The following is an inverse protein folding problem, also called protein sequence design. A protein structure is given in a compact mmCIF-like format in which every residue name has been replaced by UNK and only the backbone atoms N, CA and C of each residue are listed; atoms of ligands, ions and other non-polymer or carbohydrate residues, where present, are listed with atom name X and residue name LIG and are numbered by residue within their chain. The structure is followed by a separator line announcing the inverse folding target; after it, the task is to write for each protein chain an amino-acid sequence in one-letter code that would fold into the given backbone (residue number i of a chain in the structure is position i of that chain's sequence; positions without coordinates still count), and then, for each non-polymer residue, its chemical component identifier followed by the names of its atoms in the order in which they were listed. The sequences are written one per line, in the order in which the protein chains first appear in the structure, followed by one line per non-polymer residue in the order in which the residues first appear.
data_IF_346618349698
#
_entry.id   IF_346618349698
#
_cell.length_a   1.000
_cell.length_b   1.000
_cell.length_c   1.000
_cell.angle_alpha   90.00
_cell.angle_beta   90.00
_cell.angle_gamma   90.00
#
_symmetry.space_group_name_H-M   'P 1'
#
loop_
_entity.id
_entity.type
_entity.pdbx_description
1 polymer ?
#
# COMPACT_ATOMS: atom_id res chain seq x y z
N UNK A 1 18.75 37.09 45.79
CA UNK A 1 18.73 35.47 45.27
C UNK A 1 17.24 35.51 44.31
N UNK A 2 16.98 35.46 43.52
CA UNK A 2 16.35 34.92 42.71
C UNK A 2 15.84 34.05 41.84
N UNK A 3 14.70 32.53 42.01
CA UNK A 3 14.65 31.41 41.77
C UNK A 3 14.01 32.06 40.55
N UNK A 4 14.58 31.27 39.56
CA UNK A 4 13.73 31.46 37.98
C UNK A 4 13.20 30.13 37.80
N UNK A 5 11.58 29.85 36.82
CA UNK A 5 11.13 28.69 36.96
C UNK A 5 11.38 27.80 35.73
N UNK A 6 11.62 26.71 36.16
CA UNK A 6 11.98 25.34 34.89
C UNK A 6 11.18 25.39 33.66
N UNK A 7 11.02 26.30 32.77
CA UNK A 7 10.05 25.78 31.61
C UNK A 7 10.52 23.71 31.34
N UNK A 8 9.06 23.47 31.70
CA UNK A 8 8.80 21.99 31.82
C UNK A 8 8.47 21.71 29.72
N UNK A 9 9.01 21.51 29.27
CA UNK A 9 9.26 21.23 27.61
C UNK A 9 8.49 19.90 27.66
N UNK A 10 7.20 19.96 27.07
CA UNK A 10 6.26 18.76 26.65
C UNK A 10 6.99 18.45 25.50
N UNK A 11 8.04 17.46 25.53
CA UNK A 11 8.85 16.35 24.46
C UNK A 11 7.26 15.97 23.99
N UNK A 12 6.33 16.16 23.50
CA UNK A 12 5.67 15.00 22.76
C UNK A 12 6.34 14.14 21.53
N UNK A 13 6.45 13.38 22.58
CA UNK A 13 7.62 12.13 21.91
C UNK A 13 6.73 11.52 20.68
N UNK A 14 7.47 11.97 19.39
CA UNK A 14 7.77 11.03 18.20
C UNK A 14 7.93 9.38 18.29
N UNK A 15 6.56 9.14 19.36
CA UNK A 15 6.83 7.39 19.23
C UNK A 15 7.50 7.21 17.55
N UNK A 16 8.56 5.93 17.15
CA UNK A 16 8.60 5.23 16.21
C UNK A 16 7.24 4.43 15.59
N UNK A 17 6.40 5.60 14.77
CA UNK A 17 6.07 4.66 13.84
C UNK A 17 6.38 4.30 12.85
N UNK A 18 7.22 3.03 13.13
CA UNK A 18 7.65 2.39 12.06
C UNK A 18 6.82 1.99 10.50
N UNK A 19 7.00 3.32 10.01
CA UNK A 19 6.80 3.58 8.91
C UNK A 19 5.77 2.70 7.76
N UNK A 20 6.32 1.31 8.24
CA UNK A 20 6.16 0.08 7.13
C UNK A 20 5.96 -1.24 7.80
N UNK A 21 5.39 -0.98 8.73
CA UNK A 21 4.97 -2.24 9.30
C UNK A 21 3.57 -2.38 9.55
N UNK A 22 2.62 -3.17 8.90
CA UNK A 22 1.10 -3.57 9.17
C UNK A 22 0.12 -2.63 9.76
N UNK A 23 -0.41 -1.35 9.21
CA UNK A 23 -1.00 -0.69 9.45
C UNK A 23 -2.56 -1.17 10.29
N UNK A 24 -2.91 -0.62 10.84
CA UNK A 24 -4.27 -0.47 11.79
C UNK A 24 -5.81 -0.02 10.95
N UNK A 25 -6.34 -1.17 11.43
CA UNK A 25 -7.91 -1.02 10.25
C UNK A 25 -9.11 -0.51 11.77
N UNK A 26 -10.64 -0.10 11.21
CA UNK A 26 -11.10 -1.00 12.42
C UNK A 26 -11.40 -1.92 12.43
N UNK A 27 -11.36 -2.96 11.47
CA UNK A 27 -11.26 -4.86 11.26
C UNK A 27 -10.05 -5.03 12.02
N UNK A 28 -8.83 -4.20 11.72
CA UNK A 28 -7.49 -4.65 12.32
C UNK A 28 -6.82 -4.35 13.52
N UNK A 29 -6.65 -4.84 14.33
CA UNK A 29 -6.31 -3.75 15.73
C UNK A 29 -5.04 -4.42 16.35
N UNK A 30 -4.55 -5.71 15.96
CA UNK A 30 -3.87 -6.53 16.76
C UNK A 30 -2.35 -6.71 15.76
N UNK A 31 -1.22 -6.34 16.44
CA UNK A 31 -0.03 -6.78 15.74
C UNK A 31 0.22 -5.56 14.17
N UNK A 32 -0.29 -4.56 14.72
CA UNK A 32 -0.11 -3.87 13.25
C UNK A 32 0.20 -2.08 14.20
N UNK A 33 0.05 -1.17 13.10
CA UNK A 33 0.80 0.43 13.80
C UNK A 33 -0.44 1.29 13.09
N UNK A 34 -1.01 1.99 14.47
CA UNK A 34 -2.08 3.35 14.07
C UNK A 34 -1.45 4.18 13.88
N UNK A 35 -2.32 4.92 12.83
CA UNK A 35 -1.87 6.36 12.60
C UNK A 35 -1.50 6.40 11.21
N UNK A 36 -1.21 4.87 10.59
CA UNK A 36 -0.73 5.02 9.31
C UNK A 36 -1.94 5.21 8.21
N UNK A 37 -3.17 5.09 8.27
CA UNK A 37 -3.91 5.65 7.33
C UNK A 37 -4.45 7.04 7.68
N UNK A 38 -4.45 7.83 6.82
CA UNK A 38 -4.87 9.51 7.01
C UNK A 38 -5.62 9.82 5.95
N UNK A 39 -6.56 10.86 6.30
CA UNK A 39 -7.02 11.65 5.05
C UNK A 39 -6.19 12.18 4.16
N UNK A 40 -6.55 12.40 3.00
CA UNK A 40 -6.13 12.80 1.67
C UNK A 40 -5.37 14.51 1.95
N UNK A 41 -4.42 14.40 1.82
CA UNK A 41 -3.41 15.69 2.27
C UNK A 41 -3.36 15.91 3.55
N UNK A 42 -3.78 14.86 4.47
CA UNK A 42 -2.97 15.23 6.08
C UNK A 42 -1.36 15.06 6.11
N UNK A 43 -0.58 14.35 5.00
CA UNK A 43 0.41 13.66 5.67
C UNK A 43 1.44 15.14 5.10
N UNK A 44 2.12 15.00 6.26
CA UNK A 44 3.29 15.92 6.42
C UNK A 44 4.20 15.57 5.49
N UNK A 45 4.19 14.61 4.90
CA UNK A 45 5.06 13.57 4.48
C UNK A 45 6.08 14.30 3.51
N UNK A 46 7.27 15.13 3.40
CA UNK A 46 7.90 15.78 2.05
C UNK A 46 7.85 14.07 1.04
N UNK A 47 7.10 13.91 0.41
CA UNK A 47 7.29 12.67 -0.73
C UNK A 47 8.56 12.63 -1.03
N UNK A 48 8.97 11.21 -0.28
CA UNK A 48 9.99 10.38 0.04
C UNK A 48 10.45 9.82 -1.27
N UNK A 49 11.22 10.91 -2.04
CA UNK A 49 11.73 10.12 -3.38
C UNK A 49 11.07 9.44 -4.46
N UNK A 50 9.73 8.72 -4.93
CA UNK A 50 8.91 7.95 -4.79
C UNK A 50 7.58 8.99 -5.57
N UNK A 51 6.78 10.16 -5.14
CA UNK A 51 5.66 10.57 -4.84
C UNK A 51 4.78 10.06 -4.95
N UNK A 52 3.21 10.55 -4.98
CA UNK A 52 2.06 10.90 -4.82
C UNK A 52 2.02 9.81 -5.68
N UNK A 53 0.50 8.98 -5.58
CA UNK A 53 -0.21 8.22 -6.15
C UNK A 53 -1.48 8.91 -6.12
N UNK A 54 -2.05 9.34 -6.94
CA UNK A 54 -3.72 10.24 -6.85
C UNK A 54 -4.43 9.17 -6.81
N UNK A 55 -5.65 9.33 -6.29
CA UNK A 55 -6.88 8.23 -6.01
C UNK A 55 -7.37 8.06 -7.43
N UNK A 56 -7.41 9.17 -7.90
CA UNK A 56 -7.69 9.77 -9.76
C UNK A 56 -6.72 9.36 -11.08
N UNK A 57 -5.78 8.87 -10.27
CA UNK A 57 -4.72 8.67 -11.51
C UNK A 57 -4.36 6.89 -11.76
N UNK A 58 -5.19 6.70 -12.91
CA UNK A 58 -5.43 5.65 -13.63
C UNK A 58 -4.50 4.69 -14.77
N UNK A 59 -3.49 4.76 -14.73
CA UNK A 59 -2.01 4.82 -15.41
C UNK A 59 -1.61 3.23 -15.30
N UNK A 60 -1.32 2.95 -16.35
CA UNK A 60 -0.86 1.38 -16.54
C UNK A 60 0.17 1.32 -16.34
N UNK A 61 0.91 0.51 -16.29
CA UNK A 61 2.67 0.00 -15.97
C UNK A 61 3.46 0.18 -17.62
N UNK A 62 2.69 -0.25 -18.07
CA UNK A 62 2.97 0.22 -19.64
C UNK A 62 3.75 1.64 -19.78
N UNK A 63 2.62 2.52 -19.26
CA UNK A 63 3.44 4.11 -19.36
C UNK A 63 4.08 4.86 -17.97
N UNK A 64 5.29 5.49 -18.69
CA UNK A 64 5.96 5.15 -17.65
C UNK A 64 5.47 6.29 -15.90
N UNK A 65 4.30 6.79 -16.57
CA UNK A 65 3.94 7.15 -14.96
C UNK A 65 3.46 6.57 -13.98
N UNK A 66 2.63 4.92 -15.03
CA UNK A 66 2.45 3.87 -13.88
C UNK A 66 3.61 2.84 -13.62
N UNK A 67 4.53 3.10 -14.13
CA UNK A 67 5.77 2.16 -13.79
C UNK A 67 6.09 2.29 -12.67
N UNK A 68 6.50 1.22 -11.95
CA UNK A 68 6.64 0.90 -10.18
C UNK A 68 8.09 0.05 -10.14
N UNK A 69 8.63 0.68 -9.03
CA UNK A 69 10.30 -0.25 -8.82
C UNK A 69 10.12 -0.79 -7.32
N UNK A 70 10.93 -2.30 -7.53
CA UNK A 70 10.88 -2.94 -6.02
C UNK A 70 11.49 -2.09 -5.41
N UNK A 71 10.87 -2.06 -3.71
CA UNK A 71 10.87 -0.95 -2.49
C UNK A 71 10.95 0.37 -2.87
N UNK A 72 9.88 0.88 -3.81
CA UNK A 72 9.66 2.09 -3.79
C UNK A 72 8.50 2.46 -2.93
N UNK A 73 9.12 3.33 -2.35
CA UNK A 73 8.00 4.21 -1.18
C UNK A 73 7.57 5.08 -2.07
N UNK A 74 5.81 4.68 -1.99
CA UNK A 74 4.72 6.27 -2.21
C UNK A 74 4.12 6.52 -1.29
N UNK A 75 3.46 7.47 -1.15
CA UNK A 75 2.32 8.07 -0.77
C UNK A 75 0.95 7.64 -2.09
N UNK A 76 0.19 6.95 -1.28
CA UNK A 76 -0.85 6.29 -2.06
C UNK A 76 -2.05 6.85 -1.85
N UNK A 77 -3.24 7.63 -2.41
CA UNK A 77 -4.61 8.15 -2.71
C UNK A 77 -5.45 7.17 -2.67
N UNK A 78 -6.57 6.91 -2.22
CA UNK A 78 -7.62 6.39 -2.65
C UNK A 78 -8.85 6.48 -2.41
N UNK A 79 -9.75 6.47 -2.69
CA UNK A 79 -11.48 6.22 -2.03
C UNK A 79 -12.32 5.27 -1.86
N UNK A 80 -13.13 5.32 -1.27
CA UNK A 80 -14.16 4.32 -1.12
C UNK A 80 -15.17 4.44 -2.61
N UNK A 81 -15.11 3.83 -3.82
CA UNK A 81 -15.49 3.53 -4.74
C UNK A 81 -14.72 4.36 -5.49
N UNK A 82 -15.68 4.95 -6.53
CA UNK A 82 -14.45 5.54 -8.05
C UNK A 82 -14.55 7.49 -7.71
N UNK A 83 -13.02 7.98 -7.44
CA UNK A 83 -12.98 9.22 -6.88
C UNK A 83 -14.14 10.39 -7.64
N UNK A 84 -14.69 10.25 -8.81
CA UNK A 84 -15.23 11.34 -9.15
C UNK A 84 -16.74 11.30 -8.48
N UNK A 85 -17.06 10.45 -7.87
CA UNK A 85 -17.82 10.23 -7.22
C UNK A 85 -17.99 10.92 -5.73
N UNK A 86 -16.70 11.29 -5.27
CA UNK A 86 -16.63 12.45 -4.07
C UNK A 86 -16.28 11.24 -2.93
N UNK A 87 -16.47 10.00 -2.84
CA UNK A 87 -16.20 9.09 -1.54
C UNK A 87 -14.66 9.54 -0.32
N UNK A 88 -14.91 9.27 0.34
CA UNK A 88 -14.11 9.27 1.15
C UNK A 88 -12.58 9.25 0.98
N UNK A 89 -11.50 9.75 1.07
CA UNK A 89 -10.47 10.22 0.08
C UNK A 89 -9.42 9.52 1.51
N UNK A 90 -8.66 8.45 1.77
CA UNK A 90 -7.52 8.01 2.17
C UNK A 90 -6.28 8.17 1.70
N UNK A 91 -5.39 8.45 2.49
CA UNK A 91 -3.76 8.47 1.96
C UNK A 91 -2.88 7.60 3.15
N UNK A 92 -1.80 7.05 2.21
CA UNK A 92 -0.97 5.89 3.11
C UNK A 92 0.51 6.37 2.47
N UNK A 93 1.43 6.17 3.66
CA UNK A 93 3.07 6.00 3.09
C UNK A 93 3.14 4.15 3.02
N UNK A 94 3.50 4.18 1.66
CA UNK A 94 4.17 2.52 1.81
C UNK A 94 5.00 1.88 0.77
N UNK A 95 5.48 0.95 1.01
CA UNK A 95 6.50 0.92 0.05
C UNK A 95 6.13 -0.76 -0.56
N UNK A 96 6.20 -0.06 -1.78
CA UNK A 96 5.92 -1.39 -3.07
C UNK A 96 6.39 -2.66 -2.21
N UNK A 97 5.69 -3.85 -1.93
CA UNK A 97 6.06 -5.35 -1.67
C UNK A 97 5.70 -5.16 -0.31
N UNK A 98 5.58 -4.01 0.46
CA UNK A 98 4.83 -4.33 1.77
C UNK A 98 4.37 -5.53 2.21
N UNK A 99 4.58 -5.94 3.72
CA UNK A 99 4.30 -7.35 3.98
C UNK A 99 3.49 -7.18 5.47
N UNK A 100 2.16 -7.12 5.19
CA UNK A 100 1.01 -6.96 5.83
C UNK A 100 0.16 -8.31 6.40
N UNK A 101 1.16 -9.45 6.18
CA UNK A 101 0.20 -10.90 6.72
C UNK A 101 -0.84 -10.88 6.14
N UNK A 102 -1.81 -11.30 7.14
CA UNK A 102 -3.24 -12.33 6.93
C UNK A 102 -4.27 -11.18 7.19
N UNK A 103 -4.83 -11.04 6.85
CA UNK A 103 -6.31 -10.51 7.33
C UNK A 103 -7.38 -11.34 8.64
N UNK A 104 -8.28 -11.13 8.90
CA UNK A 104 -8.63 -12.01 10.42
C UNK A 104 -9.65 -13.18 9.25
N UNK A 105 -9.73 -12.86 8.14
CA UNK A 105 -10.44 -13.94 7.04
C UNK A 105 -9.11 -14.49 6.35
N UNK A 106 -8.10 -14.32 6.36
CA UNK A 106 -6.81 -15.37 5.76
C UNK A 106 -6.75 -15.20 4.75
N UNK A 107 -7.01 -13.71 3.83
CA UNK A 107 -6.65 -13.79 3.07
C UNK A 107 -4.64 -13.03 3.31
N UNK A 108 -4.01 -13.24 2.43
CA UNK A 108 -2.60 -12.57 2.22
C UNK A 108 -2.60 -10.97 1.72
N UNK A 109 -2.51 -9.95 2.25
CA UNK A 109 -1.53 -9.19 2.20
C UNK A 109 0.01 -8.80 2.25
N UNK A 110 0.40 -9.85 1.72
CA UNK A 110 2.16 -10.20 1.61
C UNK A 110 2.12 -9.54 0.14
N UNK A 111 2.94 -8.87 -0.21
CA UNK A 111 3.73 -8.11 -1.69
C UNK A 111 2.85 -6.98 -1.94
N UNK A 112 2.51 -6.42 -0.85
CA UNK A 112 1.44 -5.38 -1.78
C UNK A 112 1.83 -4.46 -3.27
N UNK A 113 0.89 -4.38 -3.98
CA UNK A 113 1.29 -4.04 -5.31
C UNK A 113 1.41 -5.18 -6.23
N UNK A 114 1.77 -5.94 -6.09
CA UNK A 114 2.00 -6.65 -6.91
C UNK A 114 0.71 -7.74 -7.55
N UNK A 115 0.40 -7.49 -8.47
CA UNK A 115 -0.64 -7.44 -9.18
C UNK A 115 -1.14 -9.36 -9.24
N UNK A 116 -2.32 -9.75 -8.83
CA UNK A 116 -2.86 -10.88 -7.95
C UNK A 116 -2.85 -10.98 -6.78
N UNK A 117 -3.20 -12.33 -6.61
CA UNK A 117 -3.25 -12.72 -4.71
C UNK A 117 -1.73 -12.84 -4.41
N UNK A 118 -1.52 -12.38 -3.37
CA UNK A 118 -0.46 -12.17 -2.23
C UNK A 118 0.89 -12.31 -2.91
N UNK A 119 1.92 -12.51 -2.64
CA UNK A 119 3.37 -13.09 -2.93
C UNK A 119 2.68 -14.04 -3.64
N UNK A 120 4.03 -14.44 -5.05
CA UNK A 120 4.08 -15.97 -5.54
C UNK A 120 4.73 -16.89 -4.40
N UNK A 121 3.64 -18.08 -4.89
CA UNK A 121 4.77 -19.05 -4.08
C UNK A 121 5.83 -19.93 -4.44
N UNK A 122 6.19 -19.34 -5.96
CA UNK A 122 7.23 -19.92 -6.38
C UNK A 122 8.01 -19.47 -7.48
N UNK A 123 9.43 -19.34 -7.98
CA UNK A 123 9.80 -18.26 -9.37
C UNK A 123 8.94 -19.72 -10.38
N UNK A 124 8.01 -18.43 -11.54
CA UNK A 124 8.07 -19.28 -13.14
C UNK A 124 6.59 -18.74 -13.48
N UNK A 125 5.71 -18.48 -12.50
CA UNK A 125 4.52 -17.82 -13.11
C UNK A 125 4.74 -16.17 -13.28
N UNK A 126 4.27 -15.88 -14.24
CA UNK A 126 3.98 -14.54 -14.95
C UNK A 126 3.77 -13.25 -13.73
N UNK A 127 4.83 -12.58 -13.00
CA UNK A 127 4.09 -11.63 -12.11
C UNK A 127 4.03 -10.38 -12.54
N UNK A 128 2.70 -9.35 -12.29
CA UNK A 128 2.65 -7.99 -12.61
C UNK A 128 3.01 -7.36 -11.37
N UNK A 129 3.38 -5.37 -11.40
CA UNK A 129 3.54 -4.76 -10.82
C UNK A 129 2.91 -3.54 -11.18
N UNK A 130 1.81 -2.62 -10.37
CA UNK A 130 1.18 -1.44 -11.03
C UNK A 130 0.92 -1.18 -9.96
N UNK A 131 0.66 0.77 -10.19
CA UNK A 131 0.05 1.48 -9.19
C UNK A 131 -1.36 1.31 -9.24
N UNK A 132 -2.24 0.66 -9.96
CA UNK A 132 -3.50 0.28 -9.63
C UNK A 132 -4.01 -1.03 -8.63
N UNK A 133 -2.78 -2.14 -8.87
CA UNK A 133 -2.76 -3.10 -8.32
C UNK A 133 -2.48 -2.50 -6.77
N UNK A 134 -1.62 -1.86 -6.31
CA UNK A 134 -1.12 -1.16 -5.22
C UNK A 134 -2.43 -0.69 -4.36
N UNK A 135 -3.20 0.54 -5.43
CA UNK A 135 -4.62 1.19 -4.67
C UNK A 135 -5.06 0.09 -4.18
N UNK A 136 -5.58 -0.95 -5.15
CA UNK A 136 -6.47 -1.92 -5.06
C UNK A 136 -6.14 -2.46 -3.54
N UNK A 137 -4.53 -3.13 -3.81
CA UNK A 137 -4.39 -4.19 -2.49
C UNK A 137 -4.68 -3.40 -1.41
N UNK A 138 -4.21 -2.15 -0.92
CA UNK A 138 -4.30 -1.16 0.08
C UNK A 138 -5.70 -0.86 0.52
N UNK A 139 -6.77 -0.06 -0.38
CA UNK A 139 -8.12 -0.20 -0.55
C UNK A 139 -8.72 -1.41 0.35
N UNK A 140 -8.60 -2.34 -0.38
CA UNK A 140 -9.25 -3.83 0.00
C UNK A 140 -8.77 -3.98 1.55
N UNK A 141 -7.36 -3.90 1.91
CA UNK A 141 -6.91 -4.50 3.41
C UNK A 141 -7.94 -3.14 4.08
N UNK A 142 -7.74 -2.00 3.75
CA UNK A 142 -8.64 -0.96 4.56
C UNK A 142 -9.91 -1.01 4.76
N UNK A 143 -10.50 -1.51 4.00
CA UNK A 143 -12.01 -1.96 3.83
C UNK A 143 -12.56 -3.60 4.25
N UNK A 144 -11.36 -4.24 4.67
CA UNK A 144 -11.95 -5.84 4.73
C UNK A 144 -12.77 -6.18 3.19
N UNK A 145 -12.33 -5.77 1.73
CA UNK A 145 -13.15 -5.51 0.87
C UNK A 145 -12.94 -6.98 0.35
N UNK A 146 -13.95 -7.84 -0.13
CA UNK A 146 -14.11 -9.16 -0.37
C UNK A 146 -14.70 -9.29 -1.83
N UNK A 147 -15.98 -8.09 -2.52
CA UNK A 147 -16.68 -8.02 -3.73
C UNK A 147 -16.22 -8.32 -5.03
N UNK A 148 -15.00 -7.89 -4.83
CA UNK A 148 -14.08 -7.57 -6.30
C UNK A 148 -14.53 -7.08 -7.38
N UNK A 149 -15.26 -6.72 -8.26
CA UNK A 149 -15.22 -5.92 -9.18
C UNK A 149 -16.96 -5.36 -8.35
N UNK A 150 -17.63 -5.76 -8.22
CA UNK A 150 -19.11 -5.42 -7.74
C UNK A 150 -19.08 -4.85 -5.88
N UNK A 151 -17.58 -4.80 -5.51
CA UNK A 151 -17.38 -4.33 -3.94
C UNK A 151 -17.87 -2.96 -3.70
N UNK A 152 -18.56 -2.62 -3.03
CA UNK A 152 -19.32 -0.97 -2.95
C UNK A 152 -17.68 -0.08 -2.41
N UNK A 153 -17.13 -0.71 -2.07
CA UNK A 153 -16.05 0.72 -1.40
C UNK A 153 -14.91 -0.15 -2.85
N UNK A 154 -14.53 -0.77 -2.93
CA UNK A 154 -13.25 -0.93 -3.89
C UNK A 154 -13.28 -1.74 -4.83
N UNK A 155 -14.55 -1.50 -5.58
CA UNK A 155 -15.02 -2.61 -6.83
C UNK A 155 -14.56 -2.26 -8.18
N UNK A 156 -14.29 -0.19 -7.97
CA UNK A 156 -13.49 0.02 -8.93
C UNK A 156 -12.12 0.56 -9.17
N UNK A 157 -11.41 0.02 -7.88
CA UNK A 157 -9.98 -0.19 -7.81
C UNK A 157 -9.95 -1.93 -8.31
N UNK A 158 -10.99 -2.71 -8.06
CA UNK A 158 -10.53 -3.62 -8.52
C UNK A 158 -10.35 -3.49 -9.95
N UNK A 159 -11.20 -3.01 -10.87
CA UNK A 159 -11.59 -2.82 -12.21
C UNK A 159 -10.39 -2.34 -12.93
N UNK A 160 -9.41 -1.72 -12.07
CA UNK A 160 -8.08 -0.88 -12.68
C UNK A 160 -7.17 -2.13 -12.32
N UNK A 161 -7.15 -2.59 -11.44
CA UNK A 161 -5.89 -3.36 -10.93
C UNK A 161 -5.71 -4.64 -11.90
N UNK A 162 -7.54 -4.90 -12.24
CA UNK A 162 -7.62 -6.23 -12.94
C UNK A 162 -7.16 -5.82 -14.45
N UNK A 163 -7.25 -4.83 -15.22
CA UNK A 163 -6.71 -4.17 -15.96
C UNK A 163 -5.15 -4.40 -16.61
N UNK A 164 -4.89 -4.17 -15.22
CA UNK A 164 -2.97 -4.28 -15.40
C UNK A 164 -3.01 -5.55 -15.06
N UNK A 165 -3.60 -6.65 -14.82
CA UNK A 165 -3.39 -8.22 -13.92
C UNK A 165 -3.25 -8.64 -15.89
N UNK A 166 -4.36 -8.70 -16.23
CA UNK A 166 -4.66 -9.04 -17.47
C UNK A 166 -3.86 -9.04 -18.45
N UNK A 167 -3.52 -7.55 -18.63
CA UNK A 167 -2.73 -7.12 -19.77
C UNK A 167 -0.92 -7.94 -20.16
N UNK A 168 -0.54 -7.80 -19.17
CA UNK A 168 0.70 -7.41 -18.88
C UNK A 168 1.46 -9.42 -18.39
N UNK A 169 0.81 -9.87 -17.56
CA UNK A 169 1.16 -11.41 -17.19
C UNK A 169 1.31 -12.22 -18.17
N UNK A 170 0.43 -12.42 -19.27
CA UNK A 170 0.11 -13.22 -20.53
C UNK A 170 0.47 -12.64 -22.03
N UNK A 171 0.89 -11.64 -22.14
CA UNK A 171 1.12 -10.77 -23.35
C UNK A 171 2.82 -9.91 -23.18
N UNK A 172 3.01 -9.56 -21.85
CA UNK A 172 3.97 -7.92 -21.94
C UNK A 172 4.93 -8.81 -20.52
N UNK A 173 5.83 -9.01 -20.41
CA UNK A 173 6.78 -8.50 -19.81
C UNK A 173 7.44 -7.42 -18.82
N UNK A 174 6.79 -6.30 -19.65
CA UNK A 174 7.57 -4.65 -19.26
C UNK A 174 7.15 -4.22 -18.26
N UNK A 175 5.78 -4.96 -17.65
CA UNK A 175 5.58 -4.76 -16.10
C UNK A 175 6.47 -5.59 -14.57
N UNK A 176 6.68 -6.38 -15.02
CA UNK A 176 7.21 -7.77 -14.13
C UNK A 176 8.78 -6.85 -13.54
N UNK A 177 8.64 -6.83 -12.49
CA UNK A 177 9.97 -6.72 -11.47
C UNK A 177 11.39 -7.99 -11.01
N UNK A 178 11.60 -8.20 -12.17
CA UNK A 178 12.79 -9.51 -11.58
C UNK A 178 12.86 -9.56 -10.00
N UNK A 179 13.19 -10.31 -10.09
CA UNK A 179 13.06 -11.24 -8.47
C UNK A 179 12.80 -10.55 -7.32
N UNK A 180 11.56 -9.88 -7.55
CA UNK A 180 10.97 -9.09 -6.81
C UNK A 180 9.16 -9.59 -6.05
N UNK A 181 9.07 -11.04 -6.01
CA UNK A 181 7.53 -11.89 -6.64
C UNK A 181 7.14 -12.83 -4.97
N UNK A 182 8.35 -13.28 -4.96
CA UNK A 182 8.23 -14.36 -3.46
C UNK A 182 8.04 -13.16 -2.44
N UNK A 183 7.44 -13.94 -1.34
CA UNK A 183 7.60 -14.00 -0.31
C UNK A 183 9.02 -13.76 0.25
N UNK A 184 9.90 -14.45 -0.40
CA UNK A 184 11.13 -14.54 0.31
C UNK A 184 11.86 -13.60 -0.28
N UNK A 185 11.89 -13.42 -1.45
CA UNK A 185 12.50 -12.14 -2.21
C UNK A 185 11.90 -10.45 -1.56
N UNK A 186 10.55 -10.68 -0.92
CA UNK A 186 10.03 -9.27 -0.55
C UNK A 186 10.43 -9.11 0.95
N UNK A 187 9.56 -10.14 1.45
CA UNK A 187 9.31 -9.95 2.75
C UNK A 187 10.74 -10.15 3.74
N UNK A 188 12.16 -10.68 3.59
CA UNK A 188 12.87 -11.38 4.44
C UNK A 188 13.62 -10.22 5.35
N UNK A 189 13.27 -9.08 5.28
CA UNK A 189 13.46 -8.15 5.87
C UNK A 189 13.29 -7.67 7.27
N UNK A 190 12.14 -8.52 7.70
CA UNK A 190 11.98 -8.29 9.51
C UNK A 190 11.56 -9.20 10.24
N UNK A 191 12.70 -10.14 9.82
CA UNK A 191 12.60 -11.23 11.06
C UNK A 191 13.96 -10.99 12.26
N UNK A 192 15.44 -10.40 11.60
CA UNK A 192 16.35 -9.99 12.48
C UNK A 192 16.20 -8.63 13.07
N UNK A 193 15.37 -8.62 13.99
CA UNK A 193 15.53 -8.02 15.30
C UNK A 193 16.95 -8.28 15.80
N UNK A 194 17.51 -7.13 15.62
CA UNK A 194 18.37 -6.22 16.77
C UNK A 194 18.42 -4.92 17.11
#
# INVERSE_FOLDING_TARGET
MRLLPVLQWLAVGWQSVSAFDRPCTASIQGNCTEGRFLPCGSSKLKHPHGGVVPARDVTTCRVRAGQVRAGQALVVQFTSGPPEQGGECIEILVELGECWGQDSDGDSYDCLGRCGIGCQEGPGLCSNWSRNCLKHDICSYYHNSRGGAVDPHCGWAFQKAEQDFLEPCLTDSVCTVPRFNTKAEVCRAKVVGI
#
